data_IF_020185954659
#
_entry.id   IF_020185954659
#
_cell.length_a   1.000
_cell.length_b   1.000
_cell.length_c   1.000
_cell.angle_alpha   90.00
_cell.angle_beta   90.00
_cell.angle_gamma   90.00
#
_symmetry.space_group_name_H-M   'P 1'
#
loop_
_entity.id
_entity.type
_entity.pdbx_description
1 polymer ?
#
# COMPACT_ATOMS: atom_id res chain seq x y z
N UNK A 1 14.45 9.59 8.49
CA UNK A 1 13.07 9.52 9.20
C UNK A 1 12.83 8.80 10.90
N UNK A 2 13.10 7.65 11.26
CA UNK A 2 13.22 7.01 12.77
C UNK A 2 14.34 7.85 13.41
N UNK A 3 15.54 8.63 12.58
CA UNK A 3 16.61 9.36 13.49
C UNK A 3 15.82 10.64 13.33
N UNK A 4 14.70 11.37 12.78
CA UNK A 4 14.43 12.59 13.39
C UNK A 4 13.07 12.72 14.04
N UNK A 5 12.92 11.42 13.87
CA UNK A 5 11.08 11.33 14.88
C UNK A 5 11.29 10.47 15.90
N UNK A 6 12.09 9.48 16.27
CA UNK A 6 12.56 8.22 16.86
C UNK A 6 10.87 7.36 16.26
N UNK A 7 11.25 6.27 16.76
CA UNK A 7 10.58 4.85 16.33
C UNK A 7 8.99 4.92 16.56
N UNK A 8 8.39 5.14 17.81
CA UNK A 8 7.25 5.93 18.58
C UNK A 8 6.44 6.86 17.96
N UNK A 9 7.53 7.62 17.19
CA UNK A 9 6.53 8.96 16.54
C UNK A 9 6.53 8.95 14.97
N UNK A 10 6.36 7.44 14.26
CA UNK A 10 6.52 7.28 12.50
C UNK A 10 4.62 7.11 12.75
N UNK A 11 3.74 7.82 11.92
CA UNK A 11 3.10 7.61 11.67
C UNK A 11 1.79 6.27 11.28
N UNK A 12 2.82 5.55 10.94
CA UNK A 12 2.54 4.44 10.70
C UNK A 12 3.58 3.15 10.55
N UNK A 13 3.91 3.19 12.10
CA UNK A 13 4.96 2.13 12.45
C UNK A 13 3.93 0.76 13.49
N UNK A 14 4.37 -0.07 13.14
CA UNK A 14 3.22 -1.37 13.59
C UNK A 14 4.05 -2.65 14.26
N UNK A 15 3.21 -3.04 15.22
CA UNK A 15 4.11 -3.68 16.37
C UNK A 15 3.31 -5.41 15.98
N UNK A 16 3.44 -6.39 16.57
CA UNK A 16 2.38 -7.66 16.79
C UNK A 16 1.49 -7.12 17.91
N UNK A 17 0.71 -7.87 18.00
CA UNK A 17 -0.61 -7.72 18.98
C UNK A 17 -0.15 -7.58 20.38
N UNK A 18 0.94 -8.16 20.86
CA UNK A 18 1.25 -8.39 22.24
C UNK A 18 2.54 -7.44 22.33
N UNK A 19 2.81 -6.40 21.54
CA UNK A 19 3.45 -5.60 21.67
C UNK A 19 5.34 -5.51 20.61
N UNK A 20 5.54 -6.63 20.77
CA UNK A 20 7.00 -6.96 19.98
C UNK A 20 7.08 -6.50 18.75
N UNK A 21 8.20 -6.03 18.29
CA UNK A 21 8.77 -5.39 17.00
C UNK A 21 8.44 -6.44 15.89
N UNK A 22 7.92 -6.11 14.64
CA UNK A 22 8.20 -7.12 13.74
C UNK A 22 9.46 -7.11 13.19
N UNK A 23 10.32 -8.42 13.00
CA UNK A 23 11.33 -8.43 12.12
C UNK A 23 11.76 -7.91 10.67
N UNK A 24 12.88 -7.44 10.54
CA UNK A 24 13.13 -6.89 9.50
C UNK A 24 13.32 -8.22 8.25
N UNK A 25 13.70 -8.81 8.96
CA UNK A 25 13.71 -10.40 8.14
C UNK A 25 12.20 -10.65 7.34
N UNK A 26 10.74 -10.39 8.32
CA UNK A 26 9.67 -10.79 8.09
C UNK A 26 9.22 -9.56 7.18
N UNK A 27 9.39 -8.38 7.38
CA UNK A 27 9.29 -7.34 7.03
C UNK A 27 9.98 -7.02 4.75
N UNK A 28 10.66 -7.57 5.01
CA UNK A 28 11.69 -7.77 3.99
C UNK A 28 10.97 -9.47 3.22
N UNK A 29 10.35 -10.12 3.89
CA UNK A 29 9.37 -11.46 2.89
C UNK A 29 7.91 -10.92 2.77
N UNK A 30 7.37 -9.80 3.28
CA UNK A 30 6.35 -9.21 3.29
C UNK A 30 6.50 -8.34 1.97
N UNK A 31 6.98 -7.09 2.03
CA UNK A 31 8.06 -6.33 0.63
C UNK A 31 7.88 -7.88 -0.25
N UNK A 32 8.33 -8.47 -0.16
CA UNK A 32 8.92 -9.05 -1.51
C UNK A 32 7.59 -10.09 -2.13
N UNK A 33 6.93 -10.22 -0.94
CA UNK A 33 5.51 -11.19 -1.34
C UNK A 33 4.66 -10.32 -2.34
N UNK A 34 4.48 -8.72 -1.63
CA UNK A 34 3.93 -7.90 -2.53
C UNK A 34 4.39 -7.73 -3.76
N UNK A 35 5.56 -7.34 -3.83
CA UNK A 35 6.52 -7.11 -5.07
C UNK A 35 6.37 -8.18 -6.37
N UNK A 36 6.27 -9.16 -5.92
CA UNK A 36 6.21 -10.82 -7.02
C UNK A 36 4.99 -10.85 -7.06
N UNK A 37 3.85 -10.20 -6.42
CA UNK A 37 2.26 -10.48 -7.44
C UNK A 37 1.63 -9.33 -7.95
N UNK A 38 2.43 -7.90 -7.74
CA UNK A 38 2.10 -6.84 -7.99
C UNK A 38 1.88 -6.82 -9.32
N UNK A 39 0.61 -5.83 -9.46
CA UNK A 39 -0.12 -6.39 -11.31
C UNK A 39 0.27 -4.45 -11.26
N UNK A 40 1.17 -3.61 -12.28
CA UNK A 40 1.33 -2.83 -13.18
C UNK A 40 -0.01 -2.04 -13.94
N UNK A 41 -0.63 -1.66 -13.45
CA UNK A 41 -1.28 -1.05 -13.86
C UNK A 41 -1.32 0.44 -15.17
N UNK A 42 -1.17 0.34 -16.02
CA UNK A 42 -0.36 1.26 -17.05
C UNK A 42 -1.94 2.38 -17.51
N UNK A 43 -2.15 3.08 -16.45
CA UNK A 43 -3.03 4.38 -17.18
C UNK A 43 -3.34 5.06 -18.18
N UNK A 44 -4.05 4.86 -19.27
CA UNK A 44 -4.51 5.73 -20.16
C UNK A 44 -5.94 6.61 -20.11
N UNK A 45 -5.99 7.58 -20.47
CA UNK A 45 -7.25 8.65 -20.15
C UNK A 45 -8.60 7.81 -20.92
N UNK A 46 -9.58 8.19 -20.01
CA UNK A 46 -10.32 7.11 -19.83
C UNK A 46 -11.01 5.48 -19.14
N UNK A 47 -9.52 5.31 -18.81
CA UNK A 47 -10.12 4.33 -18.17
C UNK A 47 -10.39 4.09 -16.72
N UNK A 48 -10.77 3.08 -16.65
CA UNK A 48 -11.69 2.66 -15.11
C UNK A 48 -11.09 1.55 -14.79
N UNK A 49 -10.44 1.21 -13.40
CA UNK A 49 -10.31 0.64 -12.84
C UNK A 49 -11.48 -0.11 -11.59
N UNK A 50 -11.83 -1.21 -11.82
CA UNK A 50 -12.69 -1.17 -10.54
C UNK A 50 -11.79 -2.99 -10.09
N UNK A 51 -11.81 -2.63 -8.41
CA UNK A 51 -11.21 -4.09 -8.06
C UNK A 51 -12.11 -4.32 -6.31
N UNK A 52 -11.99 -5.41 -5.78
CA UNK A 52 -12.65 -5.86 -5.01
C UNK A 52 -11.68 -5.23 -3.70
N UNK A 53 -11.93 -4.34 -2.65
CA UNK A 53 -11.36 -3.95 -1.91
C UNK A 53 -10.73 -4.86 -0.47
N UNK A 54 -11.65 -6.03 -0.43
CA UNK A 54 -10.99 -7.32 0.46
C UNK A 54 -10.40 -8.03 -0.24
N UNK A 55 -10.02 -7.85 -1.08
CA UNK A 55 -8.81 -9.24 -1.90
C UNK A 55 -7.54 -8.34 -2.76
N UNK A 56 -7.55 -7.00 -3.01
CA UNK A 56 -6.80 -6.01 -3.61
C UNK A 56 -5.76 -5.00 -2.56
N UNK A 57 -5.07 -5.47 -2.38
CA UNK A 57 -4.23 -3.88 -2.08
C UNK A 57 -4.04 -3.62 -2.83
N UNK A 58 -3.36 -1.98 -2.98
CA UNK A 58 -3.19 -1.45 -4.07
C UNK A 58 -2.38 -0.26 -3.53
N UNK A 59 -1.97 0.62 -4.24
CA UNK A 59 -0.98 1.67 -3.97
C UNK A 59 -0.29 2.39 -5.56
N UNK A 60 0.79 3.39 -5.25
CA UNK A 60 1.29 3.90 -6.23
C UNK A 60 2.55 4.13 -6.42
N UNK A 61 3.20 3.97 -7.87
CA UNK A 61 4.57 3.95 -7.92
C UNK A 61 4.77 5.47 -8.18
N UNK A 62 6.40 5.67 -8.29
CA UNK A 62 6.54 7.35 -8.17
C UNK A 62 5.85 7.61 -9.51
N UNK A 63 5.99 8.84 -9.60
CA UNK A 63 5.44 9.24 -11.23
C UNK A 63 6.05 10.84 -11.51
N UNK A 64 6.02 11.69 -12.23
CA UNK A 64 6.24 12.62 -13.02
C UNK A 64 4.82 13.10 -13.74
N UNK A 65 4.97 14.81 -13.74
CA UNK A 65 4.11 15.56 -14.57
C UNK A 65 2.68 15.55 -14.24
N UNK A 66 2.05 15.92 -14.79
CA UNK A 66 0.72 15.91 -14.40
C UNK A 66 -0.15 14.87 -14.51
N UNK A 67 -1.23 14.01 -13.64
CA UNK A 67 -1.94 12.89 -13.15
C UNK A 67 -2.64 13.52 -12.34
N UNK A 68 -4.22 13.16 -12.99
CA UNK A 68 -4.97 12.71 -11.90
C UNK A 68 -5.65 11.68 -12.18
N UNK A 69 -6.06 10.74 -11.06
CA UNK A 69 -6.94 9.74 -10.84
C UNK A 69 -8.00 10.27 -9.50
N UNK A 70 -9.39 9.70 -9.81
CA UNK A 70 -10.72 9.69 -9.20
C UNK A 70 -10.28 8.32 -8.52
N UNK A 71 -11.11 8.37 -7.38
CA UNK A 71 -11.81 7.48 -6.35
C UNK A 71 -13.47 7.77 -5.67
N UNK A 72 -13.83 6.25 -6.12
CA UNK A 72 -15.08 6.22 -5.52
C UNK A 72 -15.39 5.15 -4.70
N UNK A 73 -15.93 5.06 -3.94
CA UNK A 73 -15.87 3.97 -2.95
C UNK A 73 -17.40 3.17 -3.06
N UNK A 74 -17.35 2.58 -2.72
CA UNK A 74 -18.77 1.20 -3.16
C UNK A 74 -18.54 0.18 -1.93
N UNK A 75 -20.00 0.03 -1.60
CA UNK A 75 -20.81 -0.49 -0.79
C UNK A 75 -20.52 -2.46 -1.16
N UNK A 76 -19.90 -3.22 -0.64
CA UNK A 76 -19.70 -4.63 -1.05
C UNK A 76 -21.49 -5.44 -0.92
N UNK A 77 -21.96 -5.54 -2.53
CA UNK A 77 -23.14 -6.38 -2.69
C UNK A 77 -22.96 -7.66 -1.77
N UNK A 78 -24.05 -7.80 -1.13
CA UNK A 78 -24.27 -9.16 -0.05
C UNK A 78 -24.32 -10.53 -0.91
#
# INVERSE_FOLDING_TARGET
>A
MMNMFGADKLPRHARFGDGTEISEHDLQRIQQAFSNEALLFRWQPGDVLLLDNMKFAHGRKPYKGSRAVFAALMEPNR
#
